data_IF_833657971457
#
_entry.id   IF_833657971457
#
_cell.length_a   1.000
_cell.length_b   1.000
_cell.length_c   1.000
_cell.angle_alpha   90.00
_cell.angle_beta   90.00
_cell.angle_gamma   90.00
#
_symmetry.space_group_name_H-M   'P 1'
#
loop_
_entity.id
_entity.type
_entity.pdbx_description
1 polymer ?
#
# COMPACT_ATOMS: atom_id res chain seq x y z
N UNK A 1 -8.68 10.95 -47.55
CA UNK A 1 -8.28 9.70 -48.07
C UNK A 1 -9.10 8.58 -47.60
N UNK A 2 -9.65 7.66 -48.19
CA UNK A 2 -10.16 6.52 -47.48
C UNK A 2 -9.61 5.32 -47.02
N UNK A 3 -9.98 5.18 -45.78
CA UNK A 3 -8.71 3.76 -45.12
C UNK A 3 -8.85 2.94 -46.07
N UNK A 4 -10.00 2.25 -46.43
CA UNK A 4 -9.78 0.88 -47.32
C UNK A 4 -9.43 1.05 -48.71
N UNK A 5 -9.22 1.84 -49.50
CA UNK A 5 -8.18 2.19 -50.59
C UNK A 5 -6.74 1.94 -50.16
N UNK A 6 -6.66 2.95 -48.48
CA UNK A 6 -5.11 2.95 -48.15
C UNK A 6 -4.84 1.80 -47.69
N UNK A 7 -5.31 0.59 -47.30
CA UNK A 7 -5.15 -0.90 -47.09
C UNK A 7 -5.10 -1.47 -47.88
N UNK A 8 -6.29 -1.51 -49.12
CA UNK A 8 -6.16 -2.43 -50.36
C UNK A 8 -4.78 -2.18 -50.96
N UNK A 9 -4.06 -1.00 -51.08
CA UNK A 9 -2.91 -0.65 -52.27
C UNK A 9 -2.11 -1.05 -51.45
N UNK A 10 -1.74 -2.00 -49.79
CA UNK A 10 -0.39 -2.59 -49.09
C UNK A 10 -0.81 -3.43 -49.29
N UNK A 11 -2.01 -4.57 -49.43
CA UNK A 11 -2.57 -5.59 -49.08
C UNK A 11 -3.34 -5.86 -49.94
N UNK A 12 -4.05 -7.14 -50.75
CA UNK A 12 -5.16 -7.60 -50.66
C UNK A 12 -6.12 -8.01 -49.98
N UNK A 13 -7.28 -7.45 -49.75
CA UNK A 13 -8.44 -7.44 -49.04
C UNK A 13 -8.68 -8.82 -48.41
N UNK A 14 -8.78 -9.95 -49.24
CA UNK A 14 -9.22 -11.43 -48.79
C UNK A 14 -7.76 -11.71 -47.65
N UNK A 15 -6.19 -11.40 -48.42
CA UNK A 15 -4.93 -11.50 -47.63
C UNK A 15 -5.45 -10.65 -46.55
N UNK A 16 -6.01 -9.51 -45.95
CA UNK A 16 -5.83 -8.74 -44.85
C UNK A 16 -7.34 -9.80 -44.26
N UNK A 17 -8.47 -10.04 -44.55
CA UNK A 17 -9.35 -10.98 -43.53
C UNK A 17 -8.57 -11.71 -43.64
N UNK A 18 -7.72 -12.92 -44.06
CA UNK A 18 -6.84 -13.99 -43.55
C UNK A 18 -5.86 -13.71 -42.62
N UNK A 19 -5.12 -12.49 -42.56
CA UNK A 19 -4.60 -12.09 -41.03
C UNK A 19 -5.12 -11.82 -40.37
N UNK A 20 -6.11 -10.90 -40.36
CA UNK A 20 -7.09 -10.71 -39.18
C UNK A 20 -7.40 -12.30 -38.23
N UNK A 21 -8.09 -12.68 -39.37
CA UNK A 21 -8.13 -14.32 -38.98
C UNK A 21 -7.50 -15.32 -37.63
N UNK A 22 -6.26 -14.85 -38.68
CA UNK A 22 -5.16 -15.71 -38.04
C UNK A 22 -4.67 -15.02 -36.69
N UNK A 23 -4.75 -13.90 -37.07
CA UNK A 23 -4.30 -12.63 -35.75
C UNK A 23 -4.84 -13.01 -34.62
N UNK A 24 -6.53 -12.86 -34.66
CA UNK A 24 -7.60 -13.56 -33.75
C UNK A 24 -7.29 -14.68 -32.91
N UNK A 25 -6.70 -15.78 -34.06
CA UNK A 25 -6.34 -17.21 -33.42
C UNK A 25 -5.29 -16.71 -32.49
N UNK A 26 -3.94 -16.31 -32.78
CA UNK A 26 -2.56 -16.03 -32.02
C UNK A 26 -2.98 -14.98 -30.68
N UNK A 27 -4.43 -14.20 -31.02
CA UNK A 27 -4.80 -13.10 -30.18
C UNK A 27 -5.30 -14.00 -28.96
N UNK A 28 -5.08 -13.63 -27.46
CA UNK A 28 -5.80 -13.92 -26.51
C UNK A 28 -7.05 -13.37 -26.26
N UNK A 29 -7.64 -14.67 -25.98
CA UNK A 29 -9.58 -14.29 -25.79
C UNK A 29 -9.79 -12.93 -25.32
N UNK A 30 -10.65 -11.65 -25.08
CA UNK A 30 -10.99 -10.95 -24.70
C UNK A 30 -11.10 -11.44 -22.96
N UNK A 31 -11.80 -12.27 -22.62
CA UNK A 31 -11.84 -12.97 -21.69
C UNK A 31 -11.30 -13.87 -20.90
N UNK A 32 -9.66 -13.53 -21.11
CA UNK A 32 -8.62 -14.48 -20.84
C UNK A 32 -7.97 -13.53 -19.38
N UNK A 33 -7.89 -14.63 -18.49
CA UNK A 33 -7.48 -14.00 -17.08
C UNK A 33 -6.23 -14.71 -16.91
N UNK A 34 -5.08 -14.01 -16.22
CA UNK A 34 -4.26 -13.94 -15.70
C UNK A 34 -3.77 -14.99 -14.81
N UNK A 35 -5.14 -15.30 -13.93
CA UNK A 35 -5.12 -16.48 -13.31
C UNK A 35 -4.96 -17.66 -13.42
N UNK A 36 -5.53 -17.97 -14.74
CA UNK A 36 -4.85 -19.80 -15.41
C UNK A 36 -3.80 -19.82 -15.27
N UNK A 37 -2.99 -18.48 -15.70
CA UNK A 37 -1.33 -18.92 -15.62
C UNK A 37 -1.02 -19.15 -14.39
N UNK A 38 -1.61 -18.78 -12.79
CA UNK A 38 -1.16 -18.87 -11.88
C UNK A 38 -0.89 -20.64 -11.17
N UNK A 39 -1.82 -21.38 -11.98
CA UNK A 39 -1.72 -22.87 -11.22
C UNK A 39 -0.29 -23.51 -12.02
N UNK A 40 0.16 -22.77 -12.97
CA UNK A 40 2.08 -23.80 -13.30
C UNK A 40 2.94 -22.75 -12.09
N UNK A 41 2.24 -21.74 -11.39
CA UNK A 41 3.21 -21.46 -9.75
C UNK A 41 2.93 -21.96 -8.35
N UNK A 42 1.50 -22.94 -8.90
CA UNK A 42 1.38 -23.26 -7.19
C UNK A 42 2.19 -24.54 -6.56
N UNK A 43 3.26 -24.86 -7.12
CA UNK A 43 4.51 -25.15 -6.59
C UNK A 43 5.10 -25.01 -5.92
N UNK A 44 5.61 -24.16 -6.60
CA UNK A 44 6.56 -22.92 -6.22
C UNK A 44 5.93 -22.27 -4.58
N UNK A 45 4.65 -21.73 -5.07
CA UNK A 45 4.80 -21.27 -3.84
C UNK A 45 4.24 -22.02 -2.27
N UNK A 46 3.52 -23.76 -2.98
CA UNK A 46 3.43 -25.06 -1.99
C UNK A 46 5.11 -24.93 -1.09
N UNK A 47 6.26 -24.66 -1.96
CA UNK A 47 7.71 -25.50 -0.91
C UNK A 47 7.31 -24.25 0.42
N UNK A 48 7.23 -23.04 0.38
CA UNK A 48 7.08 -22.18 1.59
C UNK A 48 6.00 -21.74 2.21
N UNK A 49 4.99 -22.01 1.76
CA UNK A 49 3.38 -21.68 2.64
C UNK A 49 3.41 -22.72 4.12
N UNK A 50 3.60 -24.03 3.78
CA UNK A 50 2.99 -24.91 4.47
C UNK A 50 4.26 -24.30 6.10
N UNK A 51 5.56 -23.85 6.07
CA UNK A 51 6.28 -23.57 7.03
C UNK A 51 5.78 -22.55 7.35
N UNK A 52 5.75 -21.35 6.67
CA UNK A 52 5.04 -20.10 6.85
C UNK A 52 3.94 -19.64 7.85
N UNK A 53 2.51 -20.60 7.36
CA UNK A 53 1.75 -21.00 8.21
C UNK A 53 1.75 -22.00 9.66
N UNK A 54 2.73 -22.52 9.54
CA UNK A 54 3.41 -22.94 10.75
C UNK A 54 3.92 -21.67 12.14
N UNK A 55 4.87 -21.11 11.01
CA UNK A 55 5.70 -20.24 11.90
C UNK A 55 5.27 -19.26 12.39
N UNK A 56 4.51 -18.38 11.63
CA UNK A 56 3.99 -16.73 12.30
C UNK A 56 2.40 -17.12 12.30
N UNK A 57 2.18 -16.32 14.03
CA UNK A 57 0.69 -16.38 13.96
C UNK A 57 -0.03 -15.51 13.82
N UNK A 58 -0.85 -15.16 12.77
CA UNK A 58 -2.10 -14.10 12.04
C UNK A 58 -2.96 -14.03 12.80
N UNK A 59 -3.24 -12.70 13.21
CA UNK A 59 -4.17 -12.02 13.70
C UNK A 59 -4.94 -11.61 12.80
N UNK A 60 -5.97 -10.72 12.82
CA UNK A 60 -7.03 -9.79 12.25
C UNK A 60 -8.09 -8.83 12.50
N UNK A 61 -8.53 -8.57 11.55
CA UNK A 61 -10.00 -7.27 12.08
C UNK A 61 -11.00 -8.33 12.04
N UNK A 62 -12.12 -7.95 12.44
CA UNK A 62 -13.26 -8.39 12.34
C UNK A 62 -13.66 -8.95 10.76
N UNK A 63 -13.29 -7.60 9.77
CA UNK A 63 -13.60 -7.77 8.68
C UNK A 63 -12.61 -8.61 7.44
N UNK A 64 -11.51 -9.16 8.32
CA UNK A 64 -10.64 -10.53 7.72
C UNK A 64 -10.36 -11.73 8.41
N UNK A 65 -11.48 -11.95 8.90
CA UNK A 65 -12.05 -12.81 10.02
C UNK A 65 -11.64 -14.40 9.01
N UNK A 66 -12.44 -14.22 7.68
CA UNK A 66 -12.85 -15.21 6.84
C UNK A 66 -11.60 -15.85 6.01
N UNK A 67 -10.16 -14.15 5.88
CA UNK A 67 -8.94 -15.12 5.81
C UNK A 67 -8.12 -15.68 6.39
N UNK A 68 -8.18 -15.49 7.79
CA UNK A 68 -7.51 -16.53 8.83
C UNK A 68 -8.37 -17.79 9.27
N UNK A 69 -9.32 -17.80 8.68
CA UNK A 69 -10.28 -19.31 8.81
C UNK A 69 -9.75 -19.85 7.57
N UNK A 70 -9.36 -19.34 6.85
CA UNK A 70 -9.38 -20.14 5.14
C UNK A 70 -7.67 -20.59 5.49
N UNK A 71 -6.88 -19.69 5.91
CA UNK A 71 -5.67 -20.03 6.40
C UNK A 71 -4.84 -21.13 7.07
N UNK A 72 -6.40 -21.03 8.20
CA UNK A 72 -6.33 -22.25 9.21
C UNK A 72 -6.63 -23.65 8.31
N UNK A 73 -7.93 -23.80 7.72
CA UNK A 73 -8.21 -25.06 6.65
C UNK A 73 -7.18 -25.53 5.88
N UNK A 74 -5.91 -24.56 5.30
CA UNK A 74 -4.90 -24.86 4.57
C UNK A 74 -3.72 -25.12 5.24
N UNK A 75 -4.16 -24.78 6.59
CA UNK A 75 -2.90 -25.18 7.74
C UNK A 75 -2.78 -27.00 8.17
N UNK A 76 -4.70 -27.10 8.16
CA UNK A 76 -4.73 -28.79 8.60
C UNK A 76 -4.97 -29.29 7.20
N UNK A 77 -5.39 -29.29 5.96
CA UNK A 77 -5.34 -29.87 4.85
C UNK A 77 -3.15 -29.84 4.69
N UNK A 78 -2.29 -29.18 5.13
CA UNK A 78 -0.97 -29.23 4.80
C UNK A 78 -0.67 -30.73 5.94
N UNK A 79 -0.92 -30.25 7.07
CA UNK A 79 -1.00 -31.25 8.83
C UNK A 79 -1.38 -33.10 8.25
N UNK A 80 -2.38 -33.05 7.76
CA UNK A 80 -3.51 -34.15 7.59
C UNK A 80 -2.78 -34.87 6.10
N UNK A 81 -2.30 -34.02 5.28
CA UNK A 81 -1.96 -34.17 3.25
C UNK A 81 -3.00 -34.39 2.60
N UNK A 82 -4.80 -33.93 3.40
CA UNK A 82 -6.07 -33.77 2.79
C UNK A 82 -5.58 -33.03 1.71
N UNK A 83 -6.24 -33.66 0.44
CA UNK A 83 -6.29 -32.99 -1.02
C UNK A 83 -6.88 -32.72 -1.66
N UNK A 84 -8.35 -32.51 -0.98
CA UNK A 84 -9.45 -31.62 -1.26
C UNK A 84 -9.79 -30.72 -0.25
N UNK A 85 -10.20 -29.75 -0.37
CA UNK A 85 -10.53 -28.52 0.02
C UNK A 85 -12.27 -28.93 0.62
N UNK A 86 -12.96 -28.96 2.02
CA UNK A 86 -13.91 -29.23 2.14
C UNK A 86 -15.15 -28.71 1.90
N UNK A 87 -16.44 -29.33 0.93
CA UNK A 87 -17.59 -28.32 0.97
C UNK A 87 -18.00 -27.38 1.81
N UNK A 88 -17.98 -27.70 2.66
CA UNK A 88 -18.60 -26.81 4.03
C UNK A 88 -17.34 -25.53 4.21
N UNK A 89 -16.67 -25.55 3.56
CA UNK A 89 -15.39 -24.36 3.95
C UNK A 89 -16.20 -23.03 3.50
N UNK A 90 -16.11 -22.12 4.56
CA UNK A 90 -16.33 -20.57 4.05
C UNK A 90 -15.50 -20.07 2.92
N UNK A 91 -16.34 -19.40 2.09
CA UNK A 91 -15.34 -18.48 0.72
C UNK A 91 -15.55 -17.31 0.86
N UNK A 92 -16.67 -16.39 1.86
CA UNK A 92 -16.97 -15.46 1.78
C UNK A 92 -15.67 -14.24 1.28
N UNK A 93 -14.60 -14.73 1.86
CA UNK A 93 -13.38 -14.09 1.60
C UNK A 93 -12.63 -13.62 -0.08
N UNK A 94 -13.27 -14.69 -0.92
CA UNK A 94 -13.34 -14.95 -1.94
C UNK A 94 -13.63 -13.78 -3.05
N UNK A 95 -12.57 -12.77 -3.50
CA UNK A 95 -13.41 -12.18 -4.31
C UNK A 95 -14.24 -12.43 -5.70
N UNK A 96 -14.63 -11.56 -6.15
CA UNK A 96 -15.66 -12.06 -7.63
C UNK A 96 -14.63 -12.85 -8.66
N UNK A 97 -13.42 -12.01 -8.87
CA UNK A 97 -12.87 -12.60 -10.07
C UNK A 97 -11.95 -14.00 -9.70
N UNK A 98 -11.67 -14.02 -8.46
CA UNK A 98 -11.37 -15.79 -8.09
C UNK A 98 -12.26 -16.35 -8.13
N UNK A 99 -13.56 -16.44 -7.53
CA UNK A 99 -14.75 -17.42 -7.41
C UNK A 99 -14.97 -18.06 -8.51
N UNK A 100 -14.86 -17.96 -9.81
CA UNK A 100 -14.95 -18.90 -10.88
C UNK A 100 -13.66 -19.51 -11.19
N UNK A 101 -12.80 -19.38 -10.40
CA UNK A 101 -11.47 -20.46 -10.35
C UNK A 101 -11.60 -21.52 -9.18
N UNK A 102 -12.16 -21.00 -8.27
CA UNK A 102 -12.27 -21.34 -6.89
C UNK A 102 -13.25 -22.12 -6.52
N UNK A 103 -14.44 -22.08 -6.88
CA UNK A 103 -15.53 -22.66 -7.23
C UNK A 103 -15.92 -23.18 -8.65
N UNK A 104 -16.12 -24.30 -8.46
CA UNK A 104 -16.73 -25.64 -9.72
C UNK A 104 -17.69 -26.27 -9.45
N UNK A 105 -18.76 -25.42 -9.47
CA UNK A 105 -19.86 -26.66 -8.94
C UNK A 105 -20.02 -26.91 -7.66
N UNK A 106 -20.14 -27.77 -7.17
CA UNK A 106 -20.21 -28.04 -5.67
C UNK A 106 -18.75 -28.31 -5.10
N UNK A 107 -17.62 -28.05 -5.95
CA UNK A 107 -16.63 -28.35 -5.69
C UNK A 107 -15.57 -27.25 -5.18
N UNK A 108 -14.65 -27.08 -4.38
CA UNK A 108 -13.08 -26.30 -3.67
C UNK A 108 -12.34 -26.71 -4.60
N UNK A 109 -11.52 -26.37 -5.72
CA UNK A 109 -10.39 -26.62 -6.20
C UNK A 109 -8.99 -25.75 -5.28
N UNK A 110 -8.52 -26.56 -4.55
CA UNK A 110 -7.62 -26.41 -3.54
C UNK A 110 -6.23 -25.50 -3.73
N UNK A 111 -6.05 -25.32 -5.57
CA UNK A 111 -4.76 -24.19 -5.85
C UNK A 111 -5.11 -23.40 -5.15
N UNK A 112 -6.57 -23.00 -6.29
CA UNK A 112 -7.10 -21.22 -6.59
C UNK A 112 -7.86 -21.24 -5.26
N UNK A 113 -8.10 -22.00 -4.29
CA UNK A 113 -8.83 -21.45 -2.73
C UNK A 113 -7.29 -21.52 -2.55
N UNK A 114 -6.01 -21.54 -1.82
CA UNK A 114 -5.15 -21.35 -1.41
C UNK A 114 -4.05 -20.01 -1.75
N UNK A 115 -4.22 -20.16 -3.16
CA UNK A 115 -3.82 -18.96 -4.14
C UNK A 115 -4.69 -17.99 -3.63
N UNK A 116 -5.94 -17.85 -3.66
CA UNK A 116 -6.33 -16.66 -3.34
C UNK A 116 -6.50 -16.40 -1.69
N UNK A 117 -6.12 -17.04 -1.33
CA UNK A 117 -6.31 -17.31 0.57
C UNK A 117 -5.00 -16.52 0.92
N UNK A 118 -4.11 -16.81 -0.01
CA UNK A 118 -2.16 -16.17 0.13
C UNK A 118 -2.20 -14.85 -0.45
N UNK A 119 -2.94 -14.59 -1.01
CA UNK A 119 -3.45 -13.03 -1.87
C UNK A 119 -4.03 -12.51 -1.28
N UNK A 120 -4.60 -12.79 -0.48
CA UNK A 120 -5.76 -11.61 0.62
C UNK A 120 -4.75 -11.85 1.66
N UNK A 121 -4.35 -13.49 2.11
CA UNK A 121 -3.73 -12.42 3.38
C UNK A 121 -2.40 -11.01 2.65
N UNK A 122 -1.42 -11.42 2.02
CA UNK A 122 -0.45 -10.22 0.94
C UNK A 122 -1.47 -9.28 1.44
N UNK A 123 -2.57 -8.88 1.04
CA UNK A 123 -3.31 -7.59 0.87
C UNK A 123 -3.93 -7.37 2.32
N UNK A 124 -4.35 -7.99 3.30
CA UNK A 124 -4.33 -7.89 4.59
C UNK A 124 -3.42 -7.23 5.52
N UNK A 125 -2.34 -7.94 5.13
CA UNK A 125 -1.00 -7.77 5.80
C UNK A 125 -0.41 -6.21 5.12
N UNK A 126 -0.66 -5.73 4.21
CA UNK A 126 -0.64 -4.51 3.26
C UNK A 126 -1.54 -3.50 3.59
N UNK A 127 -2.96 -3.78 4.20
CA UNK A 127 -3.55 -2.71 4.45
C UNK A 127 -3.35 -2.34 6.09
N UNK A 128 -2.99 -3.36 6.59
CA UNK A 128 -3.39 -4.02 8.19
C UNK A 128 -4.09 -4.38 9.13
N UNK A 129 -5.52 -4.53 7.84
CA UNK A 129 -6.27 -5.64 8.66
C UNK A 129 -6.15 -7.09 8.64
N UNK A 130 -4.82 -7.24 8.59
CA UNK A 130 -3.85 -8.47 9.02
C UNK A 130 -2.36 -8.18 9.79
N UNK A 131 -2.21 -8.69 10.86
CA UNK A 131 -1.22 -9.01 11.36
C UNK A 131 -0.48 -10.35 12.34
N UNK A 132 0.84 -9.76 12.38
CA UNK A 132 1.67 -10.92 12.86
C UNK A 132 1.78 -10.92 14.19
N UNK A 133 2.08 -11.53 15.10
CA UNK A 133 2.05 -11.68 16.62
C UNK A 133 3.80 -11.35 16.84
N UNK A 134 4.22 -10.19 17.50
CA UNK A 134 5.51 -10.07 17.85
C UNK A 134 6.12 -9.67 16.16
N UNK A 135 5.95 -9.40 15.61
CA UNK A 135 6.08 -8.38 14.19
C UNK A 135 6.56 -6.56 14.41
N UNK A 136 7.25 -6.14 14.34
CA UNK A 136 7.16 -4.37 13.91
C UNK A 136 7.18 -4.37 12.78
N UNK A 137 6.97 -4.79 11.84
CA UNK A 137 7.02 -4.22 10.58
C UNK A 137 4.74 -4.50 9.98
N UNK A 138 4.72 -5.77 10.69
CA UNK A 138 3.48 -6.18 10.49
C UNK A 138 2.48 -6.44 11.56
N UNK A 139 2.77 -5.41 12.80
CA UNK A 139 1.89 -5.26 14.06
C UNK A 139 0.66 -4.91 13.91
N UNK A 140 0.08 -4.98 15.25
CA UNK A 140 -1.43 -4.34 14.97
C UNK A 140 -1.39 -2.78 14.55
N UNK A 141 -2.07 -2.20 13.99
CA UNK A 141 -2.72 -0.70 13.56
C UNK A 141 -2.92 -0.29 15.30
N UNK A 142 -3.49 -0.30 16.29
CA UNK A 142 -3.88 -0.11 17.89
C UNK A 142 -2.34 -0.15 18.58
N UNK A 143 -1.06 -1.00 18.07
CA UNK A 143 -0.04 -1.26 18.97
C UNK A 143 0.62 0.03 18.47
N UNK A 144 0.39 1.00 17.26
CA UNK A 144 0.92 2.35 17.09
C UNK A 144 0.49 3.11 17.86
N UNK A 145 -0.77 2.72 18.47
CA UNK A 145 -1.35 4.06 18.79
C UNK A 145 -0.88 4.05 20.16
N UNK A 146 -1.53 5.17 21.10
CA UNK A 146 -1.22 5.41 22.87
C UNK A 146 -2.55 4.16 23.49
N UNK A 147 -1.81 3.61 24.57
CA UNK A 147 -2.76 2.22 25.08
C UNK A 147 -4.31 3.05 25.55
N UNK A 148 -5.23 2.79 25.66
CA UNK A 148 -6.37 2.93 25.91
C UNK A 148 -6.31 3.67 27.63
N UNK A 149 -5.80 2.64 28.22
CA UNK A 149 -5.45 3.18 29.67
C UNK A 149 -4.72 4.67 30.04
N UNK A 150 -3.42 4.70 29.28
CA UNK A 150 -2.74 5.52 29.01
C UNK A 150 -3.75 6.90 28.44
N UNK A 151 -4.11 6.96 27.38
CA UNK A 151 -5.03 8.01 27.10
C UNK A 151 -6.30 8.56 27.95
N UNK A 152 -6.97 7.36 28.56
CA UNK A 152 -7.88 8.04 29.98
C UNK A 152 -7.16 8.60 30.74
N UNK A 153 -5.96 8.39 31.15
CA UNK A 153 -5.31 8.96 31.89
C UNK A 153 -5.10 10.59 31.64
N UNK A 154 -4.54 10.31 30.51
CA UNK A 154 -3.91 11.89 29.53
C UNK A 154 -5.10 12.76 29.67
N UNK A 155 -6.06 12.47 29.21
CA UNK A 155 -7.79 12.62 29.02
C UNK A 155 -8.53 13.93 31.00
N UNK A 156 -8.19 12.01 31.44
CA UNK A 156 -8.08 12.88 33.05
C UNK A 156 -7.21 13.54 33.90
N UNK A 157 -6.00 13.75 33.39
CA UNK A 157 -5.30 14.86 33.99
C UNK A 157 -5.11 15.96 33.30
N UNK A 158 -5.89 16.16 32.29
CA UNK A 158 -5.66 17.24 31.01
C UNK A 158 -4.13 17.26 30.65
N UNK A 159 -3.53 16.31 30.65
CA UNK A 159 -2.21 16.53 30.25
C UNK A 159 -1.68 16.40 28.96
N UNK A 160 -2.89 15.94 28.00
CA UNK A 160 -3.06 16.07 26.51
C UNK A 160 -2.04 17.12 25.41
N UNK A 161 -0.73 16.88 25.11
CA UNK A 161 0.07 17.65 24.50
C UNK A 161 -0.32 17.89 23.87
N UNK A 162 -1.68 18.51 22.94
CA UNK A 162 -1.58 19.46 21.96
C UNK A 162 -2.40 20.67 22.56
N UNK A 163 -2.19 21.99 21.05
CA UNK A 163 -2.01 23.25 21.33
C UNK A 163 -3.80 23.31 20.68
N UNK A 164 -4.94 22.43 21.06
CA UNK A 164 -6.06 23.08 20.55
C UNK A 164 -7.04 22.64 21.90
N UNK A 165 -8.59 22.40 21.46
CA UNK A 165 -9.48 22.21 22.14
C UNK A 165 -9.42 21.04 22.38
N UNK A 166 -9.66 20.25 23.38
CA UNK A 166 -9.63 18.74 23.10
C UNK A 166 -10.90 18.10 23.32
N UNK A 167 -11.88 19.01 23.24
CA UNK A 167 -13.79 18.67 23.26
C UNK A 167 -13.85 18.83 21.70
N UNK A 168 -14.38 17.55 21.21
CA UNK A 168 -14.64 17.50 19.92
C UNK A 168 -15.49 18.65 19.43
N UNK A 169 -16.55 18.89 20.09
CA UNK A 169 -17.59 19.67 19.48
C UNK A 169 -17.13 21.17 19.11
N UNK A 170 -16.39 21.37 20.58
CA UNK A 170 -15.74 22.39 20.41
C UNK A 170 -14.82 22.73 19.45
N UNK A 171 -13.95 22.44 19.46
CA UNK A 171 -13.34 21.94 17.77
C UNK A 171 -13.79 22.28 16.82
N UNK A 172 -14.55 21.12 16.62
CA UNK A 172 -15.34 21.27 14.84
C UNK A 172 -15.82 22.69 14.84
N UNK A 173 -16.67 23.27 15.73
CA UNK A 173 -17.09 24.45 16.07
C UNK A 173 -16.28 25.30 15.44
N UNK A 174 -15.20 25.35 15.84
CA UNK A 174 -13.98 26.56 15.65
C UNK A 174 -13.73 26.47 14.95
N UNK A 175 -12.86 25.07 13.91
CA UNK A 175 -12.39 25.48 13.20
C UNK A 175 -13.55 25.65 11.97
N UNK A 176 -14.95 25.07 11.64
CA UNK A 176 -15.81 25.41 11.07
C UNK A 176 -16.18 26.85 10.45
N UNK A 177 -16.84 27.74 11.77
CA UNK A 177 -16.12 29.15 11.91
C UNK A 177 -14.83 29.48 11.04
N UNK A 178 -14.19 29.09 11.94
CA UNK A 178 -12.82 30.07 10.77
C UNK A 178 -12.64 29.34 9.21
N UNK A 179 -13.35 28.29 9.04
CA UNK A 179 -13.45 27.64 7.51
C UNK A 179 -13.78 28.76 6.74
N UNK A 180 -15.04 29.16 7.26
CA UNK A 180 -16.28 29.84 7.17
C UNK A 180 -15.62 31.16 7.01
N UNK A 181 -15.11 31.87 7.65
CA UNK A 181 -14.54 33.12 7.83
C UNK A 181 -13.51 33.63 6.96
N UNK A 182 -12.61 32.21 6.76
CA UNK A 182 -11.40 32.34 5.45
C UNK A 182 -12.00 32.02 4.09
N UNK A 183 -13.38 31.57 4.10
CA UNK A 183 -13.68 31.37 2.45
C UNK A 183 -14.43 32.50 2.20
N UNK A 184 -15.23 33.38 3.18
CA UNK A 184 -16.03 34.77 3.03
C UNK A 184 -14.49 35.69 2.46
N UNK A 185 -13.96 35.82 3.16
CA UNK A 185 -13.16 36.58 3.30
C UNK A 185 -12.08 36.51 1.61
N UNK A 186 -11.55 35.12 1.06
CA UNK A 186 -11.01 34.82 -0.30
C UNK A 186 -12.34 35.32 -1.29
N UNK A 187 -13.41 34.68 -0.79
CA UNK A 187 -14.58 35.41 -1.86
C UNK A 187 -14.39 36.49 -2.33
N UNK A 188 -14.35 37.39 -1.39
CA UNK A 188 -14.37 38.67 -1.32
C UNK A 188 -13.15 39.10 -1.68
N UNK A 189 -11.63 39.24 -1.62
CA UNK A 189 -10.50 39.31 -2.13
C UNK A 189 -10.60 38.83 -4.00
N UNK A 190 -11.53 37.65 -4.42
CA UNK A 190 -11.60 37.49 -5.87
C UNK A 190 -12.28 38.37 -6.38
N UNK A 191 -13.55 38.85 -5.41
CA UNK A 191 -14.65 39.78 -6.07
C UNK A 191 -13.69 41.25 -6.43
N UNK A 192 -12.73 41.70 -5.15
CA UNK A 192 -11.65 42.78 -5.80
C UNK A 192 -10.52 42.95 -6.31
N UNK A 193 -10.57 41.51 -6.92
CA UNK A 193 -9.15 41.42 -8.04
C UNK A 193 -7.86 41.25 -7.19
N UNK A 194 -8.07 40.97 -5.49
CA UNK A 194 -6.61 41.47 -4.90
C UNK A 194 -6.08 40.47 -4.09
N UNK A 195 -6.77 39.04 -4.73
CA UNK A 195 -5.48 37.94 -4.58
C UNK A 195 -4.59 37.89 -5.55
N UNK A 196 -3.16 38.24 -4.88
CA UNK A 196 -2.11 37.82 -5.56
C UNK A 196 -2.07 36.20 -5.65
N UNK A 197 -1.40 35.67 -7.55
CA UNK A 197 -0.95 34.91 -7.75
C UNK A 197 -2.27 33.88 -7.82
N UNK A 198 -3.37 34.34 -7.96
CA UNK A 198 -5.24 33.48 -7.69
C UNK A 198 -5.81 34.07 -8.37
N UNK A 199 -6.25 33.41 -9.25
CA UNK A 199 -7.02 34.06 -10.78
C UNK A 199 -8.27 32.81 -11.12
N UNK A 200 -9.27 33.05 -11.58
CA UNK A 200 -10.81 32.29 -11.52
C UNK A 200 -11.34 32.22 -13.17
N UNK A 201 -10.71 31.82 -14.11
CA UNK A 201 -10.68 31.61 -15.25
C UNK A 201 -11.38 29.75 -15.63
N UNK A 202 -12.88 30.51 -16.12
CA UNK A 202 -13.79 29.39 -16.72
C UNK A 202 -14.16 28.26 -15.55
N UNK A 203 -14.54 28.80 -14.44
CA UNK A 203 -14.82 27.96 -13.38
C UNK A 203 -13.72 27.11 -12.87
N UNK A 204 -12.41 27.25 -13.16
CA UNK A 204 -10.99 26.52 -12.74
C UNK A 204 -10.66 27.85 -12.23
N UNK A 205 -10.19 27.53 -10.50
CA UNK A 205 -9.11 28.25 -9.76
C UNK A 205 -7.89 27.64 -10.12
N UNK A 206 -7.27 29.15 -10.59
CA UNK A 206 -5.91 29.08 -11.18
C UNK A 206 -5.00 29.57 -10.00
N UNK A 207 -3.93 28.64 -9.71
CA UNK A 207 -2.75 29.42 -8.28
C UNK A 207 -1.73 28.99 -8.98
N UNK A 208 -0.91 30.59 -9.11
CA UNK A 208 0.40 30.46 -9.44
C UNK A 208 0.97 29.29 -9.05
N UNK A 209 1.95 28.42 -9.78
CA UNK A 209 3.32 27.71 -8.61
C UNK A 209 4.23 28.67 -8.09
N UNK A 210 4.35 28.33 -6.52
CA UNK A 210 4.92 28.64 -5.89
C UNK A 210 6.86 29.02 -7.03
N UNK A 211 7.29 30.21 -7.00
CA UNK A 211 8.85 30.04 -7.52
C UNK A 211 9.59 29.86 -6.25
N UNK A 212 10.52 29.11 -6.37
CA UNK A 212 11.92 29.26 -5.37
C UNK A 212 11.75 30.62 -5.17
N UNK A 213 11.57 30.70 -3.34
CA UNK A 213 11.73 32.26 -3.12
C UNK A 213 13.61 31.70 -2.65
N UNK A 214 14.32 30.93 -2.79
CA UNK A 214 15.62 30.80 -2.44
C UNK A 214 16.39 31.59 -3.62
N UNK A 215 17.25 32.84 -3.21
CA UNK A 215 17.75 33.88 -4.21
C UNK A 215 19.15 32.75 -4.53
N UNK A 216 19.25 32.82 -5.54
CA UNK A 216 20.29 32.18 -6.39
C UNK A 216 21.64 31.85 -5.75
N UNK A 217 21.83 33.23 -5.27
CA UNK A 217 23.18 33.88 -4.64
C UNK A 217 23.33 32.49 -3.36
N UNK A 218 22.06 32.27 -2.81
CA UNK A 218 22.04 30.89 -1.59
C UNK A 218 22.84 30.01 -2.60
N UNK A 219 22.71 29.20 -3.71
CA UNK A 219 23.10 27.82 -3.62
C UNK A 219 24.37 28.02 -4.23
N UNK A 220 24.95 29.67 -4.53
CA UNK A 220 26.17 29.73 -4.38
C UNK A 220 27.08 30.12 -2.85
N UNK A 221 26.40 30.34 -2.07
CA UNK A 221 27.18 29.87 -1.07
C UNK A 221 26.62 28.86 -0.36
N UNK A 222 26.00 28.26 -0.32
CA UNK A 222 26.07 26.66 -0.26
C UNK A 222 27.31 25.92 -0.75
N UNK A 223 27.24 26.29 -1.87
CA UNK A 223 28.21 24.99 -2.51
C UNK A 223 30.27 26.05 -1.65
N UNK A 224 30.06 26.93 -1.60
CA UNK A 224 30.81 27.63 -1.26
C UNK A 224 31.23 26.76 0.76
N UNK A 225 30.14 27.37 1.85
CA UNK A 225 29.69 26.40 2.49
C UNK A 225 30.55 24.64 2.72
N UNK A 226 29.75 23.73 1.43
CA UNK A 226 30.04 22.91 1.51
C UNK A 226 31.82 22.73 1.19
N UNK A 227 31.87 23.54 0.56
CA UNK A 227 33.36 23.27 -0.06
C UNK A 227 34.61 23.41 1.32
N UNK A 228 34.31 24.49 2.17
CA UNK A 228 35.10 24.03 3.70
C UNK A 228 35.08 22.62 4.25
N UNK A 229 34.21 22.18 3.99
CA UNK A 229 33.49 21.07 4.87
C UNK A 229 34.67 20.10 4.14
N UNK A 230 35.56 18.83 5.49
CA UNK A 230 36.30 18.40 4.84
C UNK A 230 35.75 16.77 4.04
N UNK A 231 36.45 16.26 3.38
CA UNK A 231 36.17 15.32 2.36
C UNK A 231 36.37 14.06 3.29
N UNK A 232 35.54 13.80 4.30
CA UNK A 232 35.81 12.26 4.93
C UNK A 232 35.02 11.22 4.12
N UNK A 233 35.75 9.99 5.06
CA UNK A 233 35.04 8.55 4.21
C UNK A 233 33.72 8.51 5.03
N UNK A 234 32.24 8.11 5.01
CA UNK A 234 31.48 8.09 5.53
C UNK A 234 31.46 6.98 6.64
N UNK A 235 32.66 6.33 6.38
CA UNK A 235 33.00 4.79 7.37
C UNK A 235 33.39 5.75 8.66
N UNK A 236 34.47 6.71 8.61
CA UNK A 236 35.00 7.67 9.42
C UNK A 236 34.08 8.69 10.16
N UNK A 237 32.76 8.84 9.65
CA UNK A 237 31.97 10.07 10.22
C UNK A 237 30.74 9.19 10.97
N UNK A 238 30.97 7.57 10.67
CA UNK A 238 29.67 6.94 11.36
C UNK A 238 30.57 6.89 12.50
N UNK A 239 32.04 6.09 12.76
CA UNK A 239 33.12 5.82 13.73
C UNK A 239 32.89 6.73 14.61
N UNK A 240 33.04 8.07 13.74
CA UNK A 240 33.23 9.55 15.45
C UNK A 240 31.71 9.66 15.67
N UNK A 241 30.73 9.43 14.76
CA UNK A 241 29.24 9.94 15.78
C UNK A 241 29.08 8.45 16.99
N UNK A 242 29.61 7.15 16.25
CA UNK A 242 29.34 6.03 17.11
C UNK A 242 30.13 6.69 18.41
N UNK A 243 31.25 7.01 18.57
CA UNK A 243 32.25 7.81 19.53
C UNK A 243 31.16 9.07 20.60
N UNK A 244 30.71 9.46 20.04
CA UNK A 244 29.99 10.70 20.57
C UNK A 244 28.07 9.66 21.54
N UNK A 245 27.71 8.58 20.23
CA UNK A 245 26.62 8.41 21.16
C UNK A 245 26.26 7.42 21.44
N UNK A 246 27.63 6.50 21.41
CA UNK A 246 27.73 4.88 21.44
C UNK A 246 26.53 3.99 20.65
N UNK A 247 25.87 4.28 19.65
CA UNK A 247 24.81 3.77 19.12
C UNK A 247 24.86 2.14 18.50
N UNK A 248 25.98 1.57 18.34
CA UNK A 248 26.37 0.85 18.13
C UNK A 248 26.24 -0.31 19.43
N UNK A 249 26.39 -0.03 20.45
CA UNK A 249 25.81 -1.06 21.73
C UNK A 249 24.30 -1.56 21.44
N UNK A 250 23.61 -1.39 20.53
CA UNK A 250 22.41 -1.57 20.74
C UNK A 250 22.32 -2.15 19.15
N UNK A 251 23.38 -2.49 18.85
CA UNK A 251 23.15 -3.82 17.63
C UNK A 251 24.30 -4.93 18.29
N UNK A 252 23.60 -5.81 17.77
CA UNK A 252 24.18 -7.18 18.13
C UNK A 252 25.49 -7.82 16.32
N UNK A 253 26.38 -8.54 16.92
CA UNK A 253 27.01 -8.40 15.68
C UNK A 253 26.52 -9.91 15.22
N UNK A 254 26.66 -9.59 13.58
CA UNK A 254 25.47 -10.45 12.76
C UNK A 254 26.23 -11.61 12.54
N UNK A 255 27.67 -12.61 12.87
CA UNK A 255 28.14 -13.53 13.24
C UNK A 255 28.36 -14.60 14.09
N UNK A 256 28.67 -13.55 15.47
CA UNK A 256 28.98 -13.84 16.88
C UNK A 256 27.67 -13.83 17.80
N UNK A 257 26.67 -12.88 17.82
CA UNK A 257 25.66 -12.60 18.65
C UNK A 257 26.00 -11.71 19.66
N UNK A 258 27.34 -11.11 19.55
CA UNK A 258 27.88 -10.38 20.81
C UNK A 258 27.33 -9.04 20.55
N UNK A 259 27.11 -8.11 21.55
CA UNK A 259 26.95 -6.81 21.50
C UNK A 259 28.40 -6.14 20.55
N UNK A 260 28.06 -5.17 19.76
CA UNK A 260 29.39 -4.43 19.85
C UNK A 260 29.97 -3.17 20.47
#
# INVERSE_FOLDING_TARGET
>A
IDAYEAIESVLNWEKFISTVAEAEKLARPADFDYLELLDNRYSQLRRYTPKLLETFEFKATSASLAVIKALEVIKELNISGGRKVPESTDTSFVKPRWLKHVVKGDTIDRHYYEMCALAELRSGLRSGDIWVAGSKQFQDFEDYLLADSSWQSMCSSQTIPVAVATDFTTYIEQRSLELSEQLALVSSMIVENKLVDVRIENEQLIITPLTNAVPKEVDEFSRKVHSLLPRIKLTDLLVEVDSWTQFTKHFTHLHSGEQV
#
